data_IF_153499430017
#
_entry.id   IF_153499430017
#
_cell.length_a   1.000
_cell.length_b   1.000
_cell.length_c   1.000
_cell.angle_alpha   90.00
_cell.angle_beta   90.00
_cell.angle_gamma   90.00
#
_symmetry.space_group_name_H-M   'P 1'
#
loop_
_entity.id
_entity.type
_entity.pdbx_description
1 polymer ?
#
# COMPACT_ATOMS: atom_id res chain seq x y z
N UNK A 1 51.89 -16.75 24.25
CA UNK A 1 51.62 -17.87 23.68
C UNK A 1 50.07 -18.01 23.73
N UNK A 2 49.36 -16.88 25.26
CA UNK A 2 47.91 -16.69 25.55
C UNK A 2 46.92 -16.09 24.06
N UNK A 3 47.88 -14.85 23.94
CA UNK A 3 47.04 -13.76 22.78
C UNK A 3 47.00 -15.15 21.18
N UNK A 4 48.21 -16.09 20.69
CA UNK A 4 48.36 -16.61 19.72
C UNK A 4 47.29 -18.28 19.90
N UNK A 5 46.72 -18.84 20.95
CA UNK A 5 46.14 -19.85 21.37
C UNK A 5 44.75 -19.02 21.01
N UNK A 6 44.33 -17.54 21.90
CA UNK A 6 43.18 -17.11 21.29
C UNK A 6 43.02 -16.90 20.18
N UNK A 7 43.74 -16.14 19.32
CA UNK A 7 43.33 -16.34 18.04
C UNK A 7 43.13 -17.49 16.89
N UNK A 8 44.32 -18.43 17.58
CA UNK A 8 44.02 -19.79 16.90
C UNK A 8 42.55 -20.88 17.38
N UNK A 9 42.01 -20.45 18.44
CA UNK A 9 40.89 -20.76 18.83
C UNK A 9 39.73 -19.84 18.10
N UNK A 10 39.63 -18.82 17.88
CA UNK A 10 38.66 -17.99 17.36
C UNK A 10 39.20 -18.22 15.99
N UNK A 11 39.69 -18.47 14.87
CA UNK A 11 40.14 -19.18 13.99
C UNK A 11 39.73 -20.37 13.80
N UNK A 12 39.53 -21.19 14.57
CA UNK A 12 39.02 -22.65 14.66
C UNK A 12 37.54 -22.78 14.71
N UNK A 13 36.61 -21.72 15.71
CA UNK A 13 35.58 -21.53 15.65
C UNK A 13 34.78 -21.08 14.38
N UNK A 14 35.35 -20.11 13.51
CA UNK A 14 35.42 -19.12 12.33
C UNK A 14 35.28 -20.40 11.43
N UNK A 15 36.25 -21.38 11.19
CA UNK A 15 36.05 -22.52 10.38
C UNK A 15 34.81 -23.03 10.60
N UNK A 16 34.92 -23.45 11.65
CA UNK A 16 33.46 -24.55 12.51
C UNK A 16 32.46 -23.59 11.53
N UNK A 17 32.15 -22.95 12.40
CA UNK A 17 30.76 -21.86 11.92
C UNK A 17 30.99 -21.94 10.12
N UNK A 18 31.69 -21.38 9.57
CA UNK A 18 31.68 -21.77 8.07
C UNK A 18 30.86 -22.52 7.74
N UNK A 19 31.83 -23.71 7.91
CA UNK A 19 31.71 -24.98 7.30
C UNK A 19 30.15 -25.82 8.28
N UNK A 20 30.07 -25.24 8.87
CA UNK A 20 28.42 -25.89 9.77
C UNK A 20 27.33 -25.08 8.85
N UNK A 21 27.86 -24.02 9.11
CA UNK A 21 26.24 -22.16 8.95
C UNK A 21 26.46 -22.33 6.87
N UNK A 22 27.33 -22.63 6.09
CA UNK A 22 27.89 -22.69 4.94
C UNK A 22 26.58 -23.91 4.44
N UNK A 23 26.73 -25.01 5.57
CA UNK A 23 26.39 -25.99 4.05
C UNK A 23 24.97 -26.32 4.67
N UNK A 24 24.82 -25.88 5.48
CA UNK A 24 22.89 -25.80 6.10
C UNK A 24 22.54 -24.60 5.68
N UNK A 25 23.16 -23.37 5.72
CA UNK A 25 22.76 -22.25 5.11
C UNK A 25 22.50 -22.20 3.84
N UNK A 26 24.18 -22.17 3.25
CA UNK A 26 23.68 -22.65 1.41
C UNK A 26 22.69 -23.55 0.50
N UNK A 27 22.27 -24.50 1.53
CA UNK A 27 21.21 -25.90 0.91
C UNK A 27 19.67 -24.72 1.30
N UNK A 28 19.87 -23.58 2.63
CA UNK A 28 18.32 -23.25 3.06
C UNK A 28 18.21 -22.10 2.45
N UNK A 29 19.04 -21.32 1.49
CA UNK A 29 19.41 -20.32 0.83
C UNK A 29 18.92 -20.76 -0.35
N UNK A 30 19.55 -21.58 -1.21
CA UNK A 30 19.10 -22.02 -2.59
C UNK A 30 17.71 -22.77 -2.53
N UNK A 31 17.11 -23.47 -1.63
CA UNK A 31 15.68 -23.76 -1.53
C UNK A 31 15.38 -23.23 -1.37
N UNK A 32 15.27 -21.70 -0.79
CA UNK A 32 14.15 -20.31 -0.15
C UNK A 32 14.21 -19.91 -1.26
N UNK A 33 15.61 -19.36 -1.77
CA UNK A 33 15.94 -18.76 -3.19
C UNK A 33 15.38 -18.56 -4.71
N UNK A 34 15.42 -20.36 -4.66
CA UNK A 34 15.05 -21.25 -5.84
C UNK A 34 14.12 -21.98 -5.53
N UNK A 35 13.39 -21.63 -4.76
CA UNK A 35 12.19 -22.91 -4.61
C UNK A 35 11.29 -23.18 -5.85
N UNK A 36 11.98 -23.94 -6.59
CA UNK A 36 11.86 -24.70 -8.37
C UNK A 36 10.35 -25.01 -8.31
N UNK A 37 9.44 -24.40 -7.85
CA UNK A 37 8.10 -24.61 -8.37
C UNK A 37 7.74 -24.99 -9.90
N UNK A 38 7.67 -26.37 -10.47
CA UNK A 38 7.37 -26.80 -11.67
C UNK A 38 6.00 -26.41 -12.32
N UNK A 39 5.21 -25.58 -11.58
CA UNK A 39 3.84 -24.91 -12.00
C UNK A 39 3.48 -23.56 -12.85
N UNK A 40 4.88 -22.85 -12.36
CA UNK A 40 4.72 -21.42 -13.25
C UNK A 40 4.53 -21.61 -15.24
N UNK A 41 3.77 -22.73 -15.73
CA UNK A 41 3.82 -22.83 -16.88
C UNK A 41 2.96 -22.41 -17.65
N UNK A 42 1.87 -21.67 -16.78
CA UNK A 42 0.54 -20.84 -16.71
C UNK A 42 0.49 -18.94 -17.14
N UNK A 43 1.62 -18.19 -16.90
CA UNK A 43 1.45 -17.27 -17.02
C UNK A 43 2.11 -16.40 -17.92
N UNK A 44 1.72 -16.60 -19.13
CA UNK A 44 2.70 -15.76 -20.58
C UNK A 44 1.53 -14.65 -20.37
N UNK A 45 1.34 -13.99 -19.81
CA UNK A 45 0.24 -13.04 -19.55
C UNK A 45 1.75 -11.71 -19.55
N UNK A 46 1.71 -10.80 -21.04
CA UNK A 46 2.94 -9.60 -21.06
C UNK A 46 2.31 -9.06 -19.63
N UNK A 47 1.49 -8.58 -19.21
CA UNK A 47 0.80 -7.99 -17.95
C UNK A 47 2.32 -8.06 -16.85
N UNK A 48 2.55 -9.10 -16.33
CA UNK A 48 3.23 -9.79 -15.35
C UNK A 48 4.90 -9.73 -15.79
N UNK A 49 5.01 -9.69 -17.04
CA UNK A 49 6.58 -9.15 -17.09
C UNK A 49 6.48 -7.68 -17.14
N UNK A 50 6.20 -6.54 -17.39
CA UNK A 50 6.09 -5.35 -17.19
C UNK A 50 5.93 -5.44 -15.49
N UNK A 51 5.19 -6.09 -14.65
CA UNK A 51 5.00 -5.52 -13.17
C UNK A 51 6.39 -6.65 -12.43
N UNK A 52 6.91 -7.25 -13.54
CA UNK A 52 8.35 -7.74 -13.11
C UNK A 52 9.65 -7.21 -13.27
N UNK A 53 9.46 -5.90 -14.35
CA UNK A 53 10.37 -4.85 -14.50
C UNK A 53 9.84 -3.63 -13.61
N UNK A 54 9.08 -3.35 -13.40
CA UNK A 54 8.61 -2.49 -12.46
C UNK A 54 8.90 -2.80 -11.17
N UNK A 55 8.73 -3.95 -10.52
CA UNK A 55 9.05 -4.31 -9.39
C UNK A 55 10.65 -4.16 -9.56
N UNK A 56 11.24 -5.09 -10.35
CA UNK A 56 12.90 -4.54 -10.23
C UNK A 56 13.39 -3.17 -9.96
N UNK A 57 12.62 -1.98 -10.49
CA UNK A 57 12.90 -0.92 -10.67
C UNK A 57 12.32 -0.40 -9.46
N UNK A 58 11.58 -0.88 -8.80
CA UNK A 58 11.16 -0.70 -6.80
C UNK A 58 12.31 -0.91 -6.35
N UNK A 59 12.73 -1.95 -6.04
CA UNK A 59 13.85 -3.03 -5.50
C UNK A 59 15.25 -2.07 -5.56
N UNK A 60 15.57 -1.74 -6.82
CA UNK A 60 16.75 -0.97 -7.18
C UNK A 60 16.63 0.46 -6.50
N UNK A 61 15.36 1.04 -6.50
CA UNK A 61 15.30 2.25 -5.78
C UNK A 61 15.43 2.22 -4.50
N UNK A 62 14.66 1.16 -3.48
CA UNK A 62 14.92 0.38 -2.07
C UNK A 62 16.24 0.71 -2.12
N UNK A 63 17.20 -0.58 -2.80
CA UNK A 63 18.74 -0.35 -2.59
C UNK A 63 19.30 0.87 -2.63
N UNK A 64 19.07 1.97 -3.74
CA UNK A 64 19.52 3.08 -3.68
C UNK A 64 19.21 4.10 -2.28
N UNK A 65 17.61 3.84 -1.88
CA UNK A 65 17.97 4.11 -0.29
C UNK A 65 18.54 3.95 0.54
N UNK A 66 18.79 2.51 0.92
CA UNK A 66 19.81 2.46 1.70
C UNK A 66 21.15 2.23 1.46
N UNK A 67 21.29 2.41 -0.17
CA UNK A 67 22.92 2.76 -0.01
C UNK A 67 23.20 4.38 -0.12
N UNK A 68 22.87 4.94 0.08
CA UNK A 68 22.10 6.53 0.26
C UNK A 68 22.45 6.78 1.66
N UNK A 69 21.50 5.96 2.47
CA UNK A 69 21.60 5.83 3.77
C UNK A 69 22.61 5.47 5.04
N UNK A 70 23.40 4.44 3.68
CA UNK A 70 24.70 4.16 4.41
C UNK A 70 25.79 5.51 3.81
N UNK A 71 25.86 5.74 2.91
CA UNK A 71 26.77 7.04 2.48
C UNK A 71 26.82 7.78 3.26
N UNK A 72 25.47 8.60 4.18
CA UNK A 72 24.95 9.27 5.05
C UNK A 72 25.14 9.27 5.74
N UNK A 73 25.13 7.90 6.68
CA UNK A 73 25.80 7.45 8.08
C UNK A 73 27.11 7.63 7.91
N UNK A 74 28.35 7.47 6.95
CA UNK A 74 29.16 7.03 6.65
C UNK A 74 29.58 8.36 6.78
N UNK A 75 28.88 9.70 6.00
CA UNK A 75 29.02 11.19 6.15
C UNK A 75 28.98 11.54 7.84
N UNK A 76 27.75 11.17 8.00
CA UNK A 76 27.59 11.74 9.71
C UNK A 76 28.79 11.17 10.64
N UNK A 77 29.05 9.67 10.58
CA UNK A 77 30.01 9.63 11.78
C UNK A 77 31.48 10.24 11.46
N UNK A 78 31.47 10.12 10.13
CA UNK A 78 32.90 10.78 9.58
C UNK A 78 33.41 12.77 9.68
N UNK A 79 31.83 13.03 10.08
CA UNK A 79 31.38 14.55 10.10
C UNK A 79 31.29 15.07 8.82
N UNK A 80 31.40 16.52 9.44
CA UNK A 80 31.00 17.57 8.24
C UNK A 80 32.47 18.00 7.70
N UNK A 81 33.15 17.11 7.16
CA UNK A 81 34.77 17.43 6.61
C UNK A 81 34.33 18.46 5.47
N UNK A 82 34.26 19.36 5.71
CA UNK A 82 34.54 20.65 4.79
C UNK A 82 35.38 20.70 3.71
N UNK A 83 36.08 19.09 3.79
CA UNK A 83 37.98 19.51 2.85
C UNK A 83 37.82 17.99 2.74
N UNK A 84 37.50 16.98 1.91
CA UNK A 84 38.43 16.19 1.31
C UNK A 84 39.07 14.73 1.45
N UNK A 85 39.05 15.49 2.91
CA UNK A 85 40.36 13.85 3.29
C UNK A 85 39.83 12.50 4.22
N UNK A 86 38.68 12.30 3.73
CA UNK A 86 38.47 10.49 3.82
C UNK A 86 39.17 10.07 4.53
N UNK A 87 40.46 9.94 3.63
CA UNK A 87 41.56 8.90 4.42
C UNK A 87 41.96 9.94 5.55
N UNK A 88 41.76 10.88 6.42
CA UNK A 88 42.39 11.43 7.25
C UNK A 88 41.58 10.87 8.60
N UNK A 89 40.53 10.64 8.50
CA UNK A 89 39.81 10.16 9.18
C UNK A 89 39.88 9.02 9.52
N UNK A 90 40.04 7.85 8.40
CA UNK A 90 40.69 6.58 8.63
C UNK A 90 42.38 6.38 9.31
N UNK A 91 42.88 7.51 9.36
CA UNK A 91 44.35 7.40 9.67
C UNK A 91 44.10 7.58 11.77
N UNK A 92 42.86 8.22 11.71
CA UNK A 92 43.00 8.41 13.42
C UNK A 92 41.98 7.18 13.99
N UNK A 93 41.29 6.71 13.53
CA UNK A 93 40.58 5.58 14.13
C UNK A 93 41.16 4.59 14.36
N UNK A 94 41.58 3.69 15.51
CA UNK A 94 42.48 2.30 15.62
C UNK A 94 41.83 1.41 14.66
N UNK A 95 43.07 0.64 14.15
CA UNK A 95 42.74 -0.71 12.94
C UNK A 95 41.44 -1.64 13.74
N UNK A 96 41.30 -1.83 14.28
CA UNK A 96 40.02 -2.59 15.59
C UNK A 96 38.59 -1.60 15.03
N UNK A 97 38.81 -0.74 15.01
CA UNK A 97 37.40 0.04 14.70
C UNK A 97 37.37 0.26 13.56
N UNK A 98 38.22 0.21 12.38
CA UNK A 98 38.16 0.45 11.12
C UNK A 98 37.77 -1.07 10.41
N UNK A 99 38.46 -2.21 10.89
CA UNK A 99 37.86 -3.48 10.44
C UNK A 99 36.41 -3.69 11.00
N UNK A 100 35.95 -3.30 12.10
CA UNK A 100 34.33 -4.01 12.87
C UNK A 100 33.10 -2.82 11.81
N UNK A 101 33.73 -1.47 11.57
CA UNK A 101 32.95 -0.67 10.62
C UNK A 101 33.06 -1.20 9.19
N UNK A 102 34.13 -1.35 8.36
CA UNK A 102 34.24 -2.22 7.23
C UNK A 102 33.43 -3.57 7.27
N UNK A 103 33.41 -4.07 8.11
CA UNK A 103 33.00 -5.89 8.49
C UNK A 103 31.33 -5.12 8.31
N UNK A 104 30.68 -4.29 9.22
CA UNK A 104 29.19 -3.55 9.36
C UNK A 104 28.65 -3.15 7.94
N UNK A 105 29.66 -2.70 7.62
CA UNK A 105 29.30 -2.21 6.01
C UNK A 105 28.81 -3.32 5.07
N UNK A 106 29.97 -3.98 5.05
CA UNK A 106 29.86 -5.60 3.92
C UNK A 106 28.45 -6.32 4.65
N UNK A 107 28.49 -6.19 5.95
CA UNK A 107 27.31 -7.72 6.08
C UNK A 107 25.69 -6.42 5.85
N UNK A 108 25.80 -5.52 5.90
CA UNK A 108 24.87 -4.62 5.95
C UNK A 108 23.96 -4.68 4.20
N UNK A 109 25.26 -4.57 3.17
CA UNK A 109 25.17 -5.01 2.12
C UNK A 109 24.56 -6.20 0.94
N UNK A 110 25.68 -6.85 1.89
CA UNK A 110 25.19 -8.79 1.53
C UNK A 110 24.01 -8.91 2.03
N UNK A 111 22.93 -8.76 3.67
CA UNK A 111 21.61 -8.71 3.77
C UNK A 111 20.72 -7.91 2.97
N UNK A 112 21.35 -6.68 2.17
CA UNK A 112 20.61 -6.14 1.26
C UNK A 112 19.92 -6.72 0.27
N UNK A 113 21.54 -7.10 -1.30
CA UNK A 113 21.53 -7.88 -1.89
C UNK A 113 21.05 -8.96 -1.94
N UNK A 114 20.88 -9.84 -0.52
CA UNK A 114 19.81 -11.21 0.11
C UNK A 114 18.58 -11.06 -0.42
N UNK A 115 18.23 -9.95 0.65
CA UNK A 115 17.05 -9.58 0.59
C UNK A 115 16.21 -9.05 -1.19
N UNK A 116 16.68 -8.69 -1.78
CA UNK A 116 16.51 -8.37 -3.12
C UNK A 116 15.83 -9.20 -3.91
N UNK A 117 17.37 -10.25 -3.91
CA UNK A 117 17.30 -11.88 -4.67
C UNK A 117 16.12 -12.50 -3.72
N UNK A 118 16.04 -12.58 -3.08
CA UNK A 118 14.90 -13.42 -2.11
C UNK A 118 13.40 -12.49 -2.81
N UNK A 119 13.11 -11.44 -2.76
CA UNK A 119 11.75 -10.44 -2.65
C UNK A 119 11.69 -10.77 -4.54
N UNK A 120 12.71 -10.63 -5.26
CA UNK A 120 12.55 -11.10 -6.63
C UNK A 120 12.30 -12.14 -6.95
N UNK A 121 13.05 -13.57 -6.65
CA UNK A 121 12.55 -14.64 -7.03
C UNK A 121 11.30 -14.93 -6.47
N UNK A 122 10.84 -14.40 -5.06
CA UNK A 122 9.62 -15.55 -4.28
C UNK A 122 8.40 -14.21 -4.05
N UNK A 123 8.81 -12.95 -4.33
CA UNK A 123 7.80 -11.77 -3.46
C UNK A 123 6.37 -11.66 -4.56
N UNK A 124 6.86 -11.74 -5.93
CA UNK A 124 6.16 -11.96 -7.23
C UNK A 124 5.02 -12.61 -7.15
N UNK A 125 5.58 -13.99 -6.92
CA UNK A 125 4.46 -15.39 -7.33
C UNK A 125 3.06 -15.65 -6.55
N UNK A 126 3.29 -15.27 -5.17
CA UNK A 126 2.14 -15.25 -3.94
C UNK A 126 1.02 -14.13 -4.29
N UNK A 127 1.67 -12.70 -4.82
CA UNK A 127 1.01 -11.94 -5.36
C UNK A 127 0.06 -12.23 -6.41
N UNK A 128 1.10 -12.76 -7.55
CA UNK A 128 0.02 -12.89 -8.91
C UNK A 128 -0.71 -13.89 -8.45
N UNK A 129 -0.60 -14.94 -7.68
CA UNK A 129 -1.54 -16.64 -7.38
C UNK A 129 -2.59 -15.57 -7.08
N UNK A 130 -2.64 -14.89 -6.41
CA UNK A 130 -3.92 -14.27 -5.27
C UNK A 130 -4.41 -13.42 -6.37
N UNK A 131 -4.26 -12.83 -7.46
CA UNK A 131 -4.42 -12.17 -8.43
C UNK A 131 -4.82 -13.03 -9.23
N UNK A 132 -4.40 -13.79 -10.15
CA UNK A 132 -4.75 -15.08 -10.99
C UNK A 132 -6.25 -15.56 -10.38
N UNK A 133 -6.09 -15.96 -9.40
CA UNK A 133 -7.54 -16.78 -8.56
C UNK A 133 -8.67 -15.93 -8.48
N UNK A 134 -8.51 -14.70 -8.10
CA UNK A 134 -9.41 -13.44 -8.60
C UNK A 134 -9.93 -13.14 -9.68
N UNK A 135 -9.09 -13.04 -10.93
CA UNK A 135 -9.42 -12.58 -12.07
C UNK A 135 -10.47 -14.16 -13.17
N UNK A 136 -9.58 -15.24 -12.67
CA UNK A 136 -10.62 -16.03 -13.42
C UNK A 136 -11.52 -16.33 -12.55
N UNK A 137 -12.09 -16.17 -11.40
CA UNK A 137 -13.46 -16.19 -10.41
C UNK A 137 -14.59 -15.28 -11.25
N UNK A 138 -13.89 -14.00 -11.63
CA UNK A 138 -14.60 -12.82 -12.00
C UNK A 138 -14.84 -13.19 -13.58
N UNK A 139 -13.53 -13.80 -14.16
CA UNK A 139 -14.26 -13.59 -15.93
C UNK A 139 -14.97 -14.97 -16.20
N UNK A 140 -14.75 -15.95 -15.15
CA UNK A 140 -15.58 -16.95 -15.18
C UNK A 140 -17.19 -17.08 -14.98
N UNK A 141 -17.43 -15.80 -13.99
CA UNK A 141 -18.81 -15.38 -13.72
C UNK A 141 -19.68 -13.85 -14.58
N UNK A 142 -18.74 -13.28 -15.18
CA UNK A 142 -19.27 -12.43 -16.21
C UNK A 142 -18.59 -12.02 -17.11
N UNK A 143 -19.51 -12.00 -18.01
CA UNK A 143 -18.89 -11.58 -19.86
C UNK A 143 -18.64 -10.34 -20.22
N UNK A 144 -18.09 -9.45 -20.21
CA UNK A 144 -17.89 -8.63 -20.15
C UNK A 144 -17.52 -7.74 -21.70
N UNK A 145 -18.70 -7.06 -22.10
CA UNK A 145 -18.15 -6.18 -23.76
C UNK A 145 -17.00 -5.99 -23.69
N UNK A 146 -16.36 -5.72 -24.74
CA UNK A 146 -14.93 -4.87 -25.15
C UNK A 146 -14.98 -3.47 -25.08
N UNK A 147 -16.42 -3.07 -25.03
CA UNK A 147 -16.54 -1.86 -24.64
C UNK A 147 -16.45 -1.18 -23.27
N UNK A 148 -16.93 -2.35 -22.25
CA UNK A 148 -17.21 -2.21 -20.84
C UNK A 148 -15.77 -2.41 -20.59
N UNK A 149 -14.59 -2.99 -20.93
CA UNK A 149 -13.22 -3.50 -20.72
C UNK A 149 -12.49 -2.59 -21.02
N UNK A 150 -13.02 -1.28 -21.87
CA UNK A 150 -12.22 -0.20 -22.29
C UNK A 150 -12.67 0.67 -21.40
N UNK A 151 -13.80 0.67 -20.93
CA UNK A 151 -14.22 1.96 -19.84
C UNK A 151 -13.53 1.53 -18.57
N UNK A 152 -13.73 0.53 -18.09
CA UNK A 152 -12.91 0.05 -16.94
C UNK A 152 -11.57 -0.07 -16.95
N UNK A 153 -10.84 0.36 -17.98
CA UNK A 153 -9.32 0.34 -18.21
C UNK A 153 -9.14 1.91 -18.19
N UNK A 154 -9.50 2.54 -18.36
CA UNK A 154 -9.70 4.04 -18.43
C UNK A 154 -10.23 4.97 -17.15
N UNK A 155 -10.98 3.99 -16.55
CA UNK A 155 -11.37 4.13 -15.10
C UNK A 155 -10.33 4.47 -14.35
N UNK A 156 -9.18 3.19 -14.40
CA UNK A 156 -8.54 2.48 -13.74
C UNK A 156 -7.30 3.15 -13.31
N UNK A 157 -6.88 3.50 -15.15
CA UNK A 157 -6.06 4.54 -15.69
C UNK A 157 -5.76 6.12 -14.53
N UNK A 158 -7.05 6.71 -14.82
CA UNK A 158 -7.15 7.90 -14.26
C UNK A 158 -7.14 8.09 -12.50
N UNK A 159 -7.28 6.68 -11.99
CA UNK A 159 -7.24 6.26 -10.39
C UNK A 159 -5.19 6.33 -10.37
N UNK A 160 -5.38 5.65 -11.05
CA UNK A 160 -3.58 5.50 -11.26
C UNK A 160 -2.82 6.82 -11.51
N UNK A 161 -3.44 8.02 -11.97
CA UNK A 161 -2.91 8.95 -12.46
C UNK A 161 -3.29 10.03 -11.24
N UNK A 162 -4.24 9.47 -10.65
CA UNK A 162 -4.56 10.77 -9.35
C UNK A 162 -3.77 10.12 -7.95
N UNK A 163 -2.80 8.80 -7.98
CA UNK A 163 -2.57 8.13 -7.14
C UNK A 163 -1.06 8.42 -7.17
N UNK A 164 -0.35 8.87 -8.27
CA UNK A 164 0.64 9.37 -8.69
C UNK A 164 1.22 10.87 -8.37
N UNK A 165 0.07 11.28 -9.11
CA UNK A 165 -0.16 12.85 -8.63
C UNK A 165 -0.32 13.14 -6.72
N UNK A 166 -1.45 12.54 -6.03
CA UNK A 166 -0.97 12.37 -4.70
C UNK A 166 0.70 12.33 -4.18
N UNK A 167 1.00 11.41 -4.64
CA UNK A 167 2.76 11.02 -4.09
C UNK A 167 3.62 11.63 -4.49
N UNK A 168 3.44 12.48 -5.50
CA UNK A 168 4.53 13.58 -5.88
C UNK A 168 4.06 14.89 -5.37
N UNK A 169 2.95 14.75 -5.06
CA UNK A 169 2.26 15.97 -4.32
C UNK A 169 2.85 15.97 -2.61
N UNK A 170 3.05 14.79 -2.06
CA UNK A 170 3.47 14.61 -1.04
C UNK A 170 4.88 14.71 -0.89
N UNK A 171 5.72 14.08 -1.41
CA UNK A 171 7.22 14.03 -2.07
C UNK A 171 7.20 15.88 -1.92
N UNK A 172 6.96 16.46 -2.98
CA UNK A 172 7.26 17.82 -3.21
C UNK A 172 7.25 18.90 -2.18
N UNK A 173 5.54 18.37 -1.00
CA UNK A 173 5.23 19.16 -0.30
C UNK A 173 6.43 19.15 1.11
N UNK A 174 6.68 17.73 1.02
CA UNK A 174 7.72 17.77 2.50
C UNK A 174 8.71 18.44 1.91
N UNK A 175 9.74 18.56 0.67
CA UNK A 175 10.52 19.08 -0.20
C UNK A 175 10.56 20.28 0.42
N UNK A 176 9.26 21.20 0.03
CA UNK A 176 9.12 22.60 0.44
C UNK A 176 8.90 23.30 1.80
N UNK A 177 8.48 21.95 2.71
CA UNK A 177 8.12 22.25 4.38
C UNK A 177 9.84 22.60 4.77
N UNK A 178 10.97 21.93 4.53
CA UNK A 178 12.27 22.05 4.94
C UNK A 178 13.00 22.91 4.40
N UNK A 179 12.89 23.16 2.70
CA UNK A 179 13.61 24.46 2.24
C UNK A 179 12.64 25.11 1.37
N UNK A 180 12.37 26.86 1.09
CA UNK A 180 12.12 27.32 0.29
C UNK A 180 12.84 27.30 -0.73
N UNK A 181 14.49 27.32 -0.89
CA UNK A 181 15.14 27.22 -1.78
C UNK A 181 15.53 25.76 -2.30
N UNK A 182 14.70 24.95 -2.40
CA UNK A 182 15.41 23.37 -2.69
C UNK A 182 16.01 23.23 -3.78
N UNK A 183 16.09 24.08 -4.41
CA UNK A 183 17.50 24.09 -5.86
C UNK A 183 18.80 23.91 -5.23
N UNK A 184 19.12 25.26 -4.36
CA UNK A 184 20.19 25.31 -4.06
C UNK A 184 20.92 24.96 -2.39
N UNK A 185 19.57 24.64 -1.87
CA UNK A 185 20.04 23.86 -0.44
C UNK A 185 20.00 22.80 -0.67
N UNK A 186 19.72 21.67 -1.87
CA UNK A 186 19.75 20.50 -1.96
C UNK A 186 21.08 20.20 -2.20
N UNK A 187 21.65 20.88 -3.62
CA UNK A 187 22.90 20.77 -3.80
C UNK A 187 24.03 20.97 -2.50
N UNK A 188 23.76 21.43 -1.79
CA UNK A 188 24.63 21.62 -0.34
C UNK A 188 24.42 20.47 0.65
N UNK A 189 23.45 19.58 0.64
CA UNK A 189 23.42 18.44 1.28
C UNK A 189 24.59 17.49 0.61
N UNK A 190 24.87 16.67 1.85
CA UNK A 190 26.26 15.87 1.85
C UNK A 190 25.28 14.56 0.41
N UNK A 191 26.31 14.00 -0.75
CA UNK A 191 26.20 12.86 -1.51
C UNK A 191 25.16 12.14 -1.37
N UNK A 192 25.14 11.51 -0.11
CA UNK A 192 24.80 10.36 0.63
C UNK A 192 23.00 10.58 1.11
N UNK A 193 22.70 12.00 1.53
CA UNK A 193 21.37 12.51 1.94
C UNK A 193 21.17 12.73 0.01
N UNK A 194 21.15 13.19 -0.52
CA UNK A 194 21.27 13.63 -2.22
C UNK A 194 20.75 12.07 -2.78
N UNK A 195 21.50 11.53 -2.58
CA UNK A 195 21.56 9.92 -3.30
C UNK A 195 19.81 8.95 -2.97
N UNK A 196 20.06 8.95 -1.02
CA UNK A 196 19.24 8.39 -0.71
C UNK A 196 17.62 9.47 -0.37
N UNK A 197 17.77 10.74 -1.04
CA UNK A 197 16.34 11.36 -1.62
C UNK A 197 15.83 11.09 -2.50
N UNK A 198 16.93 10.68 -3.98
CA UNK A 198 16.00 9.98 -5.51
C UNK A 198 15.67 8.80 -5.16
N UNK A 199 16.49 7.90 -3.88
CA UNK A 199 16.53 6.64 -3.77
C UNK A 199 14.97 6.51 -3.51
N UNK A 200 13.96 7.73 -2.35
CA UNK A 200 12.88 7.48 -2.24
C UNK A 200 11.96 7.78 -2.56
N UNK A 201 12.12 8.88 -3.53
CA UNK A 201 11.27 9.42 -4.99
C UNK A 201 11.04 8.15 -5.95
N UNK A 202 11.98 8.00 -6.24
CA UNK A 202 12.32 6.30 -7.23
C UNK A 202 11.09 5.57 -6.31
N UNK A 203 11.96 4.80 -5.00
CA UNK A 203 10.62 3.74 -4.59
C UNK A 203 9.24 3.77 -3.83
N UNK A 204 8.84 5.00 -3.70
CA UNK A 204 7.41 5.32 -4.13
C UNK A 204 7.23 5.49 -5.29
N UNK A 205 7.79 6.34 -6.23
CA UNK A 205 6.77 6.29 -7.52
C UNK A 205 6.70 5.08 -8.26
N UNK A 206 8.26 3.84 -8.19
CA UNK A 206 8.07 2.40 -8.91
C UNK A 206 6.80 2.03 -7.92
N UNK A 207 7.09 2.08 -6.78
CA UNK A 207 6.11 1.79 -5.70
C UNK A 207 4.80 1.54 -6.07
N UNK A 208 4.94 2.83 -6.41
CA UNK A 208 3.16 2.95 -6.45
C UNK A 208 2.63 2.53 -8.40
N UNK A 209 3.67 2.29 -8.99
CA UNK A 209 3.62 1.98 -10.09
C UNK A 209 3.32 0.09 -10.39
N UNK A 210 4.12 -0.60 -9.43
CA UNK A 210 4.50 -1.70 -9.09
C UNK A 210 2.96 -2.07 -8.63
N UNK A 211 2.19 -1.54 -7.71
CA UNK A 211 1.07 -1.35 -7.33
C UNK A 211 0.25 -1.06 -7.79
N UNK A 212 -0.08 -0.60 -8.67
CA UNK A 212 -1.15 -0.35 -9.52
C UNK A 212 -1.42 -1.18 -11.09
N UNK A 213 -0.22 -2.21 -11.63
CA UNK A 213 0.24 -3.13 -11.59
C UNK A 213 -0.23 -4.24 -11.86
N UNK A 214 0.47 -4.40 -10.56
CA UNK A 214 -0.57 -5.57 -9.62
C UNK A 214 -1.82 -5.60 -9.39
N UNK A 215 -2.61 -4.53 -8.64
CA UNK A 215 -3.88 -4.19 -8.62
C UNK A 215 -5.11 -3.84 -10.20
N UNK A 216 -4.36 -3.97 -11.58
CA UNK A 216 -4.33 -3.51 -12.57
C UNK A 216 -5.82 -4.63 -12.89
N UNK A 217 -5.64 -5.75 -12.78
CA UNK A 217 -6.75 -6.67 -13.63
C UNK A 217 -7.55 -6.74 -12.18
N UNK A 218 -6.92 -6.93 -10.90
CA UNK A 218 -8.55 -6.94 -9.72
C UNK A 218 -8.78 -5.59 -10.03
N UNK A 219 -8.32 -4.45 -9.83
CA UNK A 219 -8.72 -3.10 -10.03
C UNK A 219 -9.71 -2.75 -11.17
N UNK A 220 -9.66 -3.08 -12.35
CA UNK A 220 -10.31 -2.87 -13.46
C UNK A 220 -11.66 -4.07 -13.71
N UNK A 221 -11.16 -5.23 -12.85
CA UNK A 221 -12.57 -6.37 -12.86
C UNK A 221 -13.14 -5.64 -11.49
N UNK A 222 -12.61 -5.26 -10.56
CA UNK A 222 -13.41 -4.16 -9.21
C UNK A 222 -14.12 -3.32 -10.21
N UNK A 223 -13.79 -2.36 -10.55
CA UNK A 223 -14.38 -1.17 -11.35
C UNK A 223 -15.32 -1.79 -12.15
N UNK A 224 -15.35 -2.94 -13.44
CA UNK A 224 -16.44 -3.19 -14.19
C UNK A 224 -17.52 -3.65 -13.47
N UNK A 225 -17.19 -4.62 -12.53
CA UNK A 225 -18.03 -4.83 -11.47
C UNK A 225 -18.76 -4.38 -10.96
N UNK A 226 -18.63 -3.18 -10.28
CA UNK A 226 -18.96 -1.94 -9.74
C UNK A 226 -20.24 -1.00 -10.56
N UNK A 227 -19.39 -0.99 -12.15
CA UNK A 227 -20.15 -0.35 -12.93
C UNK A 227 -21.23 -1.11 -14.05
N UNK A 228 -21.00 -2.13 -14.28
CA UNK A 228 -21.83 -3.14 -14.99
C UNK A 228 -22.01 -4.25 -14.93
N UNK A 229 -22.00 -5.07 -13.77
CA UNK A 229 -22.79 -5.71 -13.18
C UNK A 229 -24.17 -5.21 -12.18
N UNK A 230 -25.20 -5.86 -12.81
CA UNK A 230 -26.35 -5.77 -11.48
C UNK A 230 -26.19 -7.02 -10.79
N UNK A 231 -26.29 -6.65 -9.54
CA UNK A 231 -26.90 -7.71 -8.71
C UNK A 231 -27.83 -8.12 -8.14
N UNK A 232 -28.36 -9.30 -8.74
CA UNK A 232 -29.56 -9.29 -8.74
C UNK A 232 -29.66 -11.22 -7.33
N UNK A 233 -30.00 -10.60 -6.19
CA UNK A 233 -29.72 -11.42 -5.14
C UNK A 233 -30.80 -13.11 -5.96
N UNK A 234 -30.53 -14.13 -5.93
CA UNK A 234 -31.53 -15.15 -6.38
C UNK A 234 -32.66 -15.20 -5.17
N UNK A 235 -32.69 -15.41 -4.52
CA UNK A 235 -33.63 -14.94 -3.03
C UNK A 235 -34.41 -14.60 -2.54
N UNK A 236 -34.17 -12.80 -3.19
CA UNK A 236 -35.41 -11.79 -2.79
C UNK A 236 -36.34 -11.65 -3.73
N UNK A 237 -37.55 -12.33 -4.08
CA UNK A 237 -38.45 -11.93 -4.20
C UNK A 237 -39.64 -11.17 -3.35
N UNK A 238 -38.96 -10.92 -2.06
CA UNK A 238 -39.77 -10.24 -1.66
C UNK A 238 -39.13 -8.80 -1.75
N UNK A 239 -40.04 -7.20 -2.27
CA UNK A 239 -39.90 -6.22 -2.56
C UNK A 239 -39.51 -5.59 -0.89
N UNK A 240 -38.78 -4.86 -0.53
CA UNK A 240 -38.66 -4.44 0.43
C UNK A 240 -38.52 -2.89 0.58
N UNK A 241 -39.78 -2.25 1.09
CA UNK A 241 -39.60 -0.47 0.96
C UNK A 241 -38.41 -0.15 2.07
N UNK A 242 -37.99 -0.51 2.87
CA UNK A 242 -36.96 -0.16 3.84
C UNK A 242 -35.55 0.02 3.04
N UNK A 243 -35.57 -1.07 2.37
CA UNK A 243 -34.09 -1.11 1.48
C UNK A 243 -34.21 -0.26 0.13
N UNK A 244 -35.86 0.29 -0.49
CA UNK A 244 -35.56 1.04 -1.42
C UNK A 244 -35.10 2.46 -0.84
N UNK A 245 -35.95 2.64 0.41
CA UNK A 245 -35.86 3.99 0.86
C UNK A 245 -34.46 4.59 1.61
N UNK A 246 -33.59 3.35 2.23
CA UNK A 246 -32.20 3.63 2.67
C UNK A 246 -31.34 3.79 0.92
N UNK A 247 -31.60 3.02 0.53
CA UNK A 247 -30.59 3.52 -0.75
C UNK A 247 -31.33 4.68 -1.57
N UNK A 248 -32.15 5.05 -1.81
CA UNK A 248 -32.66 6.68 -2.23
C UNK A 248 -32.19 7.39 -1.67
N UNK A 249 -32.26 7.37 -0.02
CA UNK A 249 -31.38 8.09 1.03
C UNK A 249 -30.19 8.48 0.82
N UNK A 250 -29.68 6.95 0.60
CA UNK A 250 -27.67 7.34 0.08
C UNK A 250 -27.60 7.84 -1.19
N UNK A 251 -28.25 7.59 -2.22
CA UNK A 251 -27.82 8.27 -3.59
C UNK A 251 -28.57 9.73 -3.55
N UNK A 252 -29.22 10.45 -2.45
CA UNK A 252 -29.67 11.87 -2.61
C UNK A 252 -28.13 12.53 -1.67
N UNK A 253 -27.93 11.80 -0.17
CA UNK A 253 -26.79 12.30 0.28
C UNK A 253 -25.72 12.22 -0.86
N UNK A 254 -25.32 10.99 -1.30
CA UNK A 254 -23.79 11.41 -2.03
C UNK A 254 -24.34 12.85 -3.37
N UNK A 255 -25.33 12.84 -3.71
CA UNK A 255 -25.85 13.88 -4.98
C UNK A 255 -25.62 15.27 -4.00
N UNK A 256 -26.23 15.37 -2.71
CA UNK A 256 -25.73 16.57 -2.33
C UNK A 256 -24.82 16.60 -1.95
N UNK A 257 -23.25 16.21 -1.48
CA UNK A 257 -22.15 16.21 -1.17
C UNK A 257 -21.45 16.49 -2.18
N UNK A 258 -21.76 16.03 -3.77
CA UNK A 258 -20.89 16.56 -5.00
C UNK A 258 -21.44 17.77 -5.40
N UNK A 259 -23.22 18.33 -5.11
CA UNK A 259 -23.45 19.33 -5.79
C UNK A 259 -22.76 20.72 -4.74
N UNK A 260 -22.81 19.92 -3.12
CA UNK A 260 -22.30 20.72 -2.21
C UNK A 260 -20.90 21.63 -2.37
N UNK A 261 -20.08 20.28 -3.36
CA UNK A 261 -18.56 20.46 -3.42
C UNK A 261 -18.47 21.55 -5.08
N UNK A 262 -19.12 20.67 -6.04
CA UNK A 262 -18.99 21.87 -6.94
C UNK A 262 -19.71 23.14 -6.85
N UNK A 263 -20.99 23.34 -5.68
CA UNK A 263 -20.78 24.81 -5.50
C UNK A 263 -19.40 25.86 -4.45
N UNK A 264 -19.23 24.95 -4.01
CA UNK A 264 -17.81 25.13 -3.22
C UNK A 264 -17.20 25.58 -3.63
N UNK A 265 -16.47 24.68 -4.80
CA UNK A 265 -15.54 25.41 -6.07
C UNK A 265 -15.83 26.30 -6.90
N UNK A 266 -17.44 26.36 -7.24
CA UNK A 266 -17.66 27.22 -8.14
C UNK A 266 -17.84 29.02 -7.69
N UNK A 267 -17.72 28.95 -6.04
CA UNK A 267 -18.19 30.07 -5.64
C UNK A 267 -16.47 30.18 -5.47
N UNK A 268 -15.51 29.85 -5.10
CA UNK A 268 -14.36 30.17 -5.33
C UNK A 268 -13.95 30.58 -6.51
N UNK A 269 -14.17 30.14 -7.57
CA UNK A 269 -13.77 30.65 -9.29
C UNK A 269 -14.41 31.99 -8.75
N UNK A 270 -15.50 32.33 -8.88
CA UNK A 270 -16.45 33.34 -9.16
C UNK A 270 -15.62 34.43 -8.13
N UNK A 271 -15.19 34.36 -6.92
CA UNK A 271 -14.63 35.03 -5.97
C UNK A 271 -13.39 35.53 -6.34
N UNK A 272 -12.71 34.64 -6.81
CA UNK A 272 -11.34 34.73 -7.60
C UNK A 272 -11.51 35.93 -8.86
N UNK A 273 -12.55 36.25 -9.66
CA UNK A 273 -12.94 36.88 -10.88
C UNK A 273 -13.22 38.60 -10.68
N UNK A 274 -13.81 38.32 -9.00
CA UNK A 274 -14.83 39.83 -8.99
C UNK A 274 -14.20 40.79 -8.33
N UNK A 275 -13.11 40.30 -7.32
CA UNK A 275 -12.42 41.31 -6.45
C UNK A 275 -11.39 41.29 -6.05
N UNK A 276 -9.84 41.96 -5.88
CA UNK A 276 -8.56 42.16 -5.71
C UNK A 276 -8.25 41.07 -4.28
N UNK A 277 -9.51 40.79 -3.74
CA UNK A 277 -9.00 40.20 -2.41
C UNK A 277 -8.46 38.82 -2.08
N UNK A 278 -8.07 38.16 -0.86
CA UNK A 278 -7.26 37.34 -1.14
C UNK A 278 -8.29 36.06 -0.83
N UNK A 279 -9.71 35.79 -1.05
CA UNK A 279 -10.52 34.96 -0.69
C UNK A 279 -10.74 33.94 -1.72
N UNK A 280 -9.92 33.66 -2.51
CA UNK A 280 -10.08 33.13 -3.65
C UNK A 280 -8.96 31.72 -3.89
N UNK A 281 -9.91 30.44 -3.54
CA UNK A 281 -8.97 29.03 -4.13
C UNK A 281 -8.23 28.93 -4.58
N UNK A 282 -7.97 29.74 -5.69
CA UNK A 282 -6.63 29.51 -6.68
C UNK A 282 -5.88 30.79 -6.42
N UNK A 283 -5.84 31.63 -5.60
CA UNK A 283 -4.73 32.43 -4.57
C UNK A 283 -4.46 32.03 -3.80
N UNK A 284 -5.29 31.16 -3.20
CA UNK A 284 -4.98 30.53 -1.88
C UNK A 284 -4.13 29.06 -1.83
N UNK A 285 -4.81 28.22 -3.38
CA UNK A 285 -3.77 27.19 -4.11
C UNK A 285 -2.36 28.01 -4.24
N UNK A 286 -2.15 28.82 -5.06
CA UNK A 286 -1.51 29.61 -5.67
C UNK A 286 -0.28 29.81 -4.85
N UNK A 287 -0.66 30.54 -3.59
CA UNK A 287 -0.34 30.98 -1.97
C UNK A 287 0.27 29.46 -1.58
N UNK A 288 -0.24 28.51 -1.62
CA UNK A 288 0.19 26.95 -1.08
C UNK A 288 1.83 26.88 -1.95
N UNK A 289 2.57 26.33 -1.24
CA UNK A 289 3.44 26.02 -1.95
C UNK A 289 3.25 24.79 -3.14
N UNK A 290 4.39 24.69 -4.27
CA UNK A 290 3.39 24.32 -5.29
C UNK A 290 3.15 22.07 -4.90
N UNK A 291 3.89 22.16 -4.13
CA UNK A 291 3.03 20.24 -3.71
C UNK A 291 2.44 20.28 -2.84
N UNK A 292 1.73 21.52 -1.78
CA UNK A 292 1.10 21.41 -1.22
C UNK A 292 -0.65 21.97 -2.24
N UNK A 293 -0.26 22.72 -3.10
CA UNK A 293 -1.23 22.51 -3.86
C UNK A 293 -1.65 21.64 -5.07
N UNK A 294 -0.45 20.79 -5.53
CA UNK A 294 -0.28 19.28 -6.36
C UNK A 294 -1.05 18.03 -5.48
N UNK A 295 -0.71 18.44 -4.05
CA UNK A 295 -1.18 17.35 -3.24
C UNK A 295 -3.28 17.55 -3.55
N UNK A 296 -3.27 19.20 -3.28
CA UNK A 296 -4.34 19.57 -3.12
C UNK A 296 -5.52 19.35 -4.16
N UNK A 297 -5.23 19.46 -5.48
CA UNK A 297 -5.65 18.85 -7.08
C UNK A 297 -5.58 18.12 -6.91
N UNK A 298 -5.28 16.85 -6.32
CA UNK A 298 -4.90 14.92 -6.81
C UNK A 298 -5.69 14.71 -5.97
N UNK A 299 -5.82 15.17 -4.12
CA UNK A 299 -6.98 14.95 -3.70
C UNK A 299 -8.53 15.28 -3.97
N UNK A 300 -8.70 16.53 -4.28
CA UNK A 300 -10.01 16.60 -4.63
C UNK A 300 -9.94 15.83 -6.25
N UNK A 301 -9.98 15.90 -7.48
CA UNK A 301 -9.85 15.39 -8.30
C UNK A 301 -10.13 13.63 -7.82
N UNK A 302 -9.41 12.83 -7.14
CA UNK A 302 -9.58 11.63 -6.70
C UNK A 302 -10.91 11.76 -5.75
N UNK A 303 -11.34 12.80 -4.98
CA UNK A 303 -12.43 12.36 -4.02
C UNK A 303 -13.67 12.67 -5.10
N UNK A 304 -13.60 13.33 -6.61
CA UNK A 304 -14.48 13.64 -7.13
C UNK A 304 -14.72 11.84 -7.94
N UNK A 305 -13.19 11.41 -8.31
CA UNK A 305 -13.75 9.97 -8.92
C UNK A 305 -14.43 8.83 -8.31
N UNK A 306 -14.10 8.97 -6.88
CA UNK A 306 -14.45 8.22 -5.82
C UNK A 306 -15.75 8.19 -5.49
N UNK A 307 -16.72 9.43 -5.69
CA UNK A 307 -17.56 9.90 -5.41
C UNK A 307 -18.42 9.46 -6.71
N UNK A 308 -17.92 9.33 -7.89
CA UNK A 308 -18.50 9.39 -9.05
C UNK A 308 -18.41 7.79 -9.12
N UNK A 309 -17.84 6.80 -8.93
CA UNK A 309 -17.76 5.68 -8.58
C UNK A 309 -18.75 5.13 -7.71
N UNK A 310 -18.65 5.31 -7.02
CA UNK A 310 -19.56 5.37 -5.53
C UNK A 310 -21.26 5.38 -6.21
N UNK A 311 -21.44 7.09 -6.56
CA UNK A 311 -22.90 7.39 -7.32
C UNK A 311 -23.06 5.80 -7.87
N UNK A 312 -22.37 5.73 -9.36
CA UNK A 312 -22.47 4.87 -10.34
C UNK A 312 -23.18 3.64 -9.75
N UNK A 313 -22.08 3.19 -9.15
CA UNK A 313 -22.46 1.51 -8.03
C UNK A 313 -23.70 1.68 -7.35
N UNK A 314 -24.10 2.09 -6.22
CA UNK A 314 -24.98 2.39 -5.86
C UNK A 314 -26.37 2.81 -6.42
N UNK A 315 -26.30 3.17 -7.78
CA UNK A 315 -27.25 3.74 -8.60
C UNK A 315 -27.79 2.06 -9.15
N UNK A 316 -26.80 1.71 -9.38
CA UNK A 316 -27.19 0.38 -10.52
C UNK A 316 -26.99 -0.68 -9.40
N UNK A 317 -26.73 -0.88 -7.78
CA UNK A 317 -26.28 -1.90 -7.26
C UNK A 317 -27.13 -1.60 -6.11
N UNK A 318 -26.93 -0.46 -5.38
CA UNK A 318 -27.32 -0.16 -4.11
C UNK A 318 -29.17 -0.22 -3.77
N UNK A 319 -30.18 -1.13 -3.97
CA UNK A 319 -31.17 -1.31 -4.27
C UNK A 319 -30.82 -3.17 -3.43
N UNK A 320 -29.90 -3.75 -4.10
CA UNK A 320 -29.73 -5.15 -3.91
C UNK A 320 -28.57 -5.30 -2.78
N UNK A 321 -27.54 -4.78 -2.69
CA UNK A 321 -26.76 -4.51 -1.70
C UNK A 321 -27.28 -3.91 -0.37
N UNK A 322 -28.03 -3.13 -0.48
CA UNK A 322 -28.61 -2.45 1.27
C UNK A 322 -29.79 -3.55 1.43
N UNK A 323 -30.46 -4.52 0.07
CA UNK A 323 -31.56 -5.38 0.94
C UNK A 323 -30.50 -6.61 1.54
N UNK A 324 -29.55 -6.79 0.97
CA UNK A 324 -28.55 -8.28 1.48
C UNK A 324 -28.29 -7.76 2.98
N UNK A 325 -27.91 -6.62 2.73
CA UNK A 325 -27.63 -6.31 4.64
C UNK A 325 -28.40 -6.27 5.10
N UNK A 326 -29.64 -6.11 4.60
CA UNK A 326 -30.94 -5.70 5.41
C UNK A 326 -31.51 -7.22 6.42
N UNK A 327 -31.69 -8.74 4.96
CA UNK A 327 -31.79 -9.44 5.50
C UNK A 327 -31.24 -10.40 6.47
N UNK A 328 -29.28 -10.30 6.22
CA UNK A 328 -28.50 -10.70 6.88
C UNK A 328 -28.50 -9.69 8.45
N UNK A 329 -29.34 -9.07 8.74
CA UNK A 329 -29.60 -8.14 10.07
C UNK A 329 -30.22 -8.86 10.75
N UNK A 330 -31.55 -8.99 9.92
CA UNK A 330 -33.02 -9.88 10.27
C UNK A 330 -32.82 -11.11 11.23
N UNK A 331 -31.69 -12.02 9.65
CA UNK A 331 -31.09 -13.16 10.40
C UNK A 331 -30.66 -12.78 11.31
N UNK A 332 -29.75 -12.30 11.84
CA UNK A 332 -29.17 -12.17 12.97
C UNK A 332 -29.95 -11.74 14.35
N UNK A 333 -30.67 -10.82 13.89
CA UNK A 333 -31.71 -10.48 15.12
C UNK A 333 -32.48 -11.74 15.73
N UNK A 334 -33.11 -11.92 14.65
CA UNK A 334 -33.88 -13.78 15.23
C UNK A 334 -33.31 -14.89 15.38
N UNK A 335 -32.19 -14.90 15.20
CA UNK A 335 -31.16 -16.00 15.41
C UNK A 335 -30.79 -15.62 17.09
N UNK A 336 -30.40 -14.47 17.68
CA UNK A 336 -30.07 -13.78 18.77
C UNK A 336 -31.21 -14.24 19.42
N UNK A 337 -32.48 -13.22 18.82
CA UNK A 337 -33.46 -13.61 19.96
C UNK A 337 -34.00 -14.93 20.18
N UNK A 338 -33.83 -15.57 19.45
CA UNK A 338 -34.20 -17.21 19.67
C UNK A 338 -33.25 -17.73 20.91
N UNK A 339 -31.80 -17.64 20.40
CA UNK A 339 -30.56 -17.93 21.96
C UNK A 339 -30.93 -17.00 23.12
N UNK A 340 -31.38 -15.67 23.00
CA UNK A 340 -31.91 -15.27 24.18
C UNK A 340 -33.23 -16.03 25.09
N UNK A 341 -34.27 -16.03 23.99
CA UNK A 341 -35.33 -16.95 24.56
C UNK A 341 -35.08 -18.77 25.29
N UNK A 342 -33.86 -19.06 24.62
CA UNK A 342 -33.70 -20.53 25.29
C UNK A 342 -33.07 -20.18 26.35
N UNK A 343 -31.92 -19.11 25.86
CA UNK A 343 -31.27 -19.01 27.55
C UNK A 343 -32.13 -18.30 28.58
N UNK A 344 -32.97 -17.93 28.63
CA UNK A 344 -34.38 -17.63 29.63
C UNK A 344 -34.96 -18.75 29.92
N UNK A 345 -35.39 -19.12 29.03
CA UNK A 345 -35.93 -20.87 29.78
C UNK A 345 -35.05 -21.65 29.93
N UNK A 346 -33.86 -22.00 30.00
CA UNK A 346 -32.87 -22.71 30.73
C UNK A 346 -32.48 -22.22 31.95
N UNK A 347 -32.31 -20.80 32.06
CA UNK A 347 -32.32 -20.08 33.90
C UNK A 347 -33.78 -19.86 34.27
N UNK A 348 -34.97 -19.63 33.80
CA UNK A 348 -36.61 -20.23 34.40
C UNK A 348 -36.60 -22.07 34.99
N UNK A 349 -35.89 -22.74 34.27
CA UNK A 349 -35.72 -24.47 34.55
C UNK A 349 -34.71 -24.59 35.82
N UNK A 350 -33.54 -24.01 35.97
CA UNK A 350 -32.41 -23.75 37.13
C UNK A 350 -33.19 -23.09 38.19
N UNK A 351 -33.89 -22.51 37.98
CA UNK A 351 -34.34 -21.38 39.29
C UNK A 351 -35.42 -22.52 39.62
N UNK A 352 -36.19 -22.63 38.82
CA UNK A 352 -37.42 -24.35 39.70
C UNK A 352 -36.72 -25.50 40.03
N UNK A 353 -35.73 -26.27 39.58
CA UNK A 353 -34.91 -26.93 40.49
C UNK A 353 -34.15 -26.95 41.41
N UNK A 354 -33.88 -25.67 41.63
CA UNK A 354 -33.04 -25.04 43.14
C UNK A 354 -34.17 -25.26 43.96
N UNK A 355 -35.77 -24.19 43.70
CA UNK A 355 -36.98 -24.15 44.13
C UNK A 355 -37.28 -25.84 44.84
N UNK A 356 -36.83 -26.77 44.01
CA UNK A 356 -37.71 -28.42 44.32
C UNK A 356 -36.41 -28.52 45.51
N UNK A 357 -35.38 -28.68 44.87
CA UNK A 357 -33.95 -29.26 45.85
C UNK A 357 -34.45 -28.62 47.30
N UNK A 358 -34.61 -27.32 47.48
CA UNK A 358 -34.55 -26.09 48.97
C UNK A 358 -35.98 -27.01 49.41
N UNK A 359 -37.11 -27.70 48.46
CA UNK A 359 -38.14 -27.87 49.17
C UNK A 359 -38.25 -29.93 49.98
N UNK A 360 -36.86 -30.13 49.61
CA UNK A 360 -37.16 -31.73 50.18
C UNK A 360 -35.95 -31.56 50.77
N UNK A 361 -35.40 -30.49 51.12
CA UNK A 361 -34.39 -30.66 52.47
C UNK A 361 -35.37 -29.82 53.71
#
# INVERSE_FOLDING_TARGET
IFIVGLILLGLFFLVLFLVVFYKRGSRNLQRNLFKVDKELKKSKDEAYLLAKYIAAGTLIAVFLVFTGLIIALIEFLFGHITSTNIPDFFTTLTGGSITLIIGLILLLFDGLIYSMIFIWENGHNWVIESILLYNERVESKYDFSSKQKITGKIFFGIIVLELIGVVFGVVWAIIESITSDWGSAFRTYPIGIQTSFYGIFAALFFGTLVFAMFFYKRGNNLIMTSLFVQYHPKKSEKENLSAKVITVGILFAITLIVVGLIIWIVTLIISATSTGGGDNLFIWLAGLSNGLALLAYSALIGTFTVLGLLFSYFLHNGYYFTLEKILILEEKIDTGLDEGKAKAIEKKEKKKKEKRKKKTK
#
